data_IF_878035942747
#
_entry.id   IF_878035942747
#
_cell.length_a   1.000
_cell.length_b   1.000
_cell.length_c   1.000
_cell.angle_alpha   90.00
_cell.angle_beta   90.00
_cell.angle_gamma   90.00
#
_symmetry.space_group_name_H-M   'P 1'
#
loop_
_entity.id
_entity.type
_entity.pdbx_description
1 polymer ?
#
# COMPACT_ATOMS: atom_id res chain seq x y z
N UNK A 1 13.20 -9.09 16.95
CA UNK A 1 12.73 -9.71 16.83
C UNK A 1 11.40 -8.98 17.05
N UNK A 2 11.32 -8.46 18.10
CA UNK A 2 9.98 -8.24 18.98
C UNK A 2 9.34 -6.86 18.14
N UNK A 3 10.42 -5.68 18.35
CA UNK A 3 9.91 -4.28 17.17
C UNK A 3 9.92 -4.69 16.10
N UNK A 4 9.98 -5.47 15.19
CA UNK A 4 9.85 -6.10 14.01
C UNK A 4 7.69 -6.93 13.82
N UNK A 5 7.87 -7.81 14.97
CA UNK A 5 6.60 -8.16 14.94
C UNK A 5 5.55 -6.75 15.26
N UNK A 6 5.62 -5.67 16.47
CA UNK A 6 4.78 -4.91 16.59
C UNK A 6 4.62 -3.94 15.25
N UNK A 7 5.52 -4.10 14.68
CA UNK A 7 5.55 -3.17 13.24
C UNK A 7 4.60 -3.98 12.56
N UNK A 8 4.99 -5.19 12.35
CA UNK A 8 3.64 -5.73 11.45
C UNK A 8 2.70 -5.81 11.42
N UNK A 9 2.06 -5.76 13.30
CA UNK A 9 0.48 -5.65 14.01
C UNK A 9 0.14 -4.61 13.87
N UNK A 10 0.79 -3.60 13.82
CA UNK A 10 0.55 -1.76 13.38
C UNK A 10 0.24 -1.68 11.93
N UNK A 11 0.81 -2.19 11.38
CA UNK A 11 0.65 -1.87 9.88
C UNK A 11 -0.42 -2.88 8.94
N UNK A 12 -0.73 -4.11 9.84
CA UNK A 12 -2.11 -4.67 9.72
C UNK A 12 -3.23 -4.07 10.19
N UNK A 13 -3.11 -3.90 11.35
CA UNK A 13 -4.12 -2.68 11.68
C UNK A 13 -4.50 -0.94 11.16
N UNK A 14 -3.58 -0.72 10.30
CA UNK A 14 -3.27 0.35 9.51
C UNK A 14 -4.43 0.05 8.63
N UNK A 15 -4.12 -1.59 7.90
CA UNK A 15 -4.83 -1.48 6.70
C UNK A 15 -6.18 -2.49 6.98
N UNK A 16 -6.28 -2.50 8.32
CA UNK A 16 -8.07 -3.15 8.66
C UNK A 16 -8.92 -1.87 8.81
N UNK A 17 -8.43 -0.72 9.31
CA UNK A 17 -9.05 0.74 9.40
C UNK A 17 -8.90 1.65 7.63
N UNK A 18 -8.14 1.05 6.77
CA UNK A 18 -8.16 1.76 5.66
C UNK A 18 -7.44 0.89 4.76
N UNK A 19 -8.04 -0.06 4.19
CA UNK A 19 -7.16 -0.98 3.25
C UNK A 19 -6.53 -0.53 2.16
N UNK A 20 -6.63 0.80 1.64
CA UNK A 20 -6.13 1.51 0.62
C UNK A 20 -4.70 2.15 1.07
N UNK A 21 -4.68 2.10 2.17
CA UNK A 21 -2.90 3.31 2.97
C UNK A 21 -1.72 2.03 2.10
N UNK A 22 -1.62 2.90 1.19
CA UNK A 22 -0.65 2.57 0.11
C UNK A 22 0.67 2.52 0.95
N UNK A 23 1.26 3.27 1.79
CA UNK A 23 2.36 3.39 2.76
C UNK A 23 2.29 2.27 3.69
N UNK A 24 1.33 1.70 3.83
CA UNK A 24 1.46 0.43 5.18
C UNK A 24 1.60 -0.91 3.99
N UNK A 25 0.64 -0.84 3.32
CA UNK A 25 1.40 -2.35 2.12
C UNK A 25 3.10 -2.24 1.95
N UNK A 26 3.49 -1.02 1.36
CA UNK A 26 5.36 -0.82 1.24
C UNK A 26 5.93 -1.33 2.39
N UNK A 27 5.36 -0.53 3.68
CA UNK A 27 6.02 -0.95 4.70
C UNK A 27 6.09 -2.60 5.20
N UNK A 28 4.63 -3.42 4.82
CA UNK A 28 4.85 -4.52 5.17
C UNK A 28 5.91 -5.40 4.45
N UNK A 29 6.04 -5.18 2.98
CA UNK A 29 6.56 -5.47 2.03
C UNK A 29 7.87 -5.36 2.43
N UNK A 30 8.50 -4.09 2.92
CA UNK A 30 9.77 -3.95 3.40
C UNK A 30 10.04 -4.89 4.86
N UNK A 31 9.19 -5.16 5.49
CA UNK A 31 9.28 -6.04 7.05
C UNK A 31 9.59 -7.39 6.24
N UNK A 32 8.38 -8.14 5.49
CA UNK A 32 8.42 -9.27 5.11
C UNK A 32 9.80 -9.63 4.45
N UNK A 33 10.25 -8.92 3.75
CA UNK A 33 11.70 -8.99 2.81
C UNK A 33 12.99 -8.95 3.86
N UNK A 34 12.91 -7.73 5.00
CA UNK A 34 13.85 -8.05 5.72
C UNK A 34 13.91 -9.60 6.84
N UNK A 35 12.66 -10.48 6.45
CA UNK A 35 12.55 -11.38 7.82
C UNK A 35 12.72 -12.87 6.26
N UNK A 36 13.21 -12.76 5.09
CA UNK A 36 12.83 -13.38 3.64
C UNK A 36 11.88 -13.85 3.93
N UNK A 37 10.53 -13.57 3.91
CA UNK A 37 9.23 -14.10 3.71
C UNK A 37 9.35 -12.96 1.80
N UNK A 38 9.66 -14.01 1.18
CA UNK A 38 9.62 -13.29 -0.09
C UNK A 38 8.20 -13.38 -0.68
N UNK A 39 7.35 -14.16 -0.80
CA UNK A 39 6.17 -14.19 -1.24
C UNK A 39 5.24 -12.96 -0.49
N UNK A 40 5.25 -13.18 0.64
CA UNK A 40 4.67 -11.96 1.52
C UNK A 40 5.08 -10.60 1.02
N UNK A 41 6.09 -10.41 1.10
CA UNK A 41 6.74 -9.29 0.34
C UNK A 41 6.34 -8.91 -1.26
N UNK A 42 5.96 -9.99 -1.85
CA UNK A 42 5.74 -9.89 -3.18
C UNK A 42 4.08 -9.36 -3.06
N UNK A 43 3.47 -10.02 -2.84
CA UNK A 43 1.85 -9.65 -2.34
C UNK A 43 1.38 -8.54 -2.01
N UNK A 44 2.44 -7.61 -0.75
CA UNK A 44 2.45 -6.62 -0.48
C UNK A 44 2.65 -5.14 -0.99
N UNK A 45 3.59 -5.78 -2.34
CA UNK A 45 4.25 -4.86 -3.02
C UNK A 45 2.90 -4.70 -4.12
N UNK A 46 2.48 -6.24 -4.73
CA UNK A 46 1.43 -5.80 -5.51
C UNK A 46 0.65 -4.91 -5.31
N UNK A 47 0.08 -5.37 -4.11
CA UNK A 47 -1.01 -4.47 -3.32
C UNK A 47 -0.92 -2.83 -3.32
N UNK A 48 0.17 -2.90 -3.17
CA UNK A 48 0.51 -1.35 -3.38
C UNK A 48 0.46 -0.53 -4.36
N UNK A 49 1.14 -1.71 -5.24
CA UNK A 49 1.23 -0.84 -6.87
C UNK A 49 -0.11 -0.58 -7.62
N UNK A 50 -1.51 -1.62 -6.98
CA UNK A 50 -2.53 -1.91 -7.46
C UNK A 50 -3.06 -0.38 -7.35
N UNK A 51 -2.68 -0.35 -5.51
CA UNK A 51 -3.41 1.11 -4.76
C UNK A 51 -2.97 2.43 -5.40
N UNK A 52 -1.49 2.41 -6.12
CA UNK A 52 -1.31 3.68 -6.44
C UNK A 52 -2.00 3.94 -7.78
N UNK A 53 -1.97 2.74 -8.93
CA UNK A 53 -2.58 2.69 -10.25
C UNK A 53 -3.67 3.12 -10.26
N UNK A 54 -4.54 2.79 -8.95
CA UNK A 54 -6.35 3.01 -9.36
C UNK A 54 -6.44 4.43 -8.40
N UNK A 55 -5.32 5.24 -7.43
CA UNK A 55 -5.26 6.19 -7.04
C UNK A 55 -5.05 7.46 -8.15
N UNK A 56 -3.85 6.85 -8.95
CA UNK A 56 -3.06 8.04 -9.72
C UNK A 56 -4.42 8.05 -10.75
N UNK A 57 -5.04 6.55 -11.34
CA UNK A 57 -5.64 6.86 -12.58
C UNK A 57 -7.44 7.47 -12.21
N UNK A 58 -7.99 7.41 -11.14
CA UNK A 58 -9.18 7.96 -11.06
C UNK A 58 -8.78 9.29 -11.16
N UNK A 59 -7.72 10.03 -10.40
CA UNK A 59 -7.08 11.49 -9.90
C UNK A 59 -6.72 11.74 -11.03
N UNK A 60 -6.29 11.56 -12.17
CA UNK A 60 -5.99 11.29 -13.55
C UNK A 60 -7.19 11.79 -14.64
N UNK A 61 -8.19 10.98 -13.94
CA UNK A 61 -9.59 11.15 -14.91
C UNK A 61 -10.57 12.28 -14.09
N UNK A 62 -10.22 12.50 -13.04
CA UNK A 62 -10.92 13.90 -12.35
C UNK A 62 -10.28 15.04 -12.34
N UNK A 63 -9.17 15.05 -12.56
CA UNK A 63 -8.18 16.31 -13.14
C UNK A 63 -9.00 16.51 -14.91
N UNK A 64 -8.91 15.67 -15.50
CA UNK A 64 -8.81 15.71 -16.85
C UNK A 64 -10.53 16.10 -17.26
N UNK A 65 -11.42 15.93 -16.24
CA UNK A 65 -12.82 15.87 -16.38
C UNK A 65 -12.82 17.98 -15.80
N UNK A 66 -12.24 17.74 -14.76
CA UNK A 66 -12.43 19.58 -14.18
C UNK A 66 -11.38 19.98 -15.14
N UNK A 67 -10.53 20.10 -16.40
CA UNK A 67 -10.17 21.21 -16.94
C UNK A 67 -10.68 21.11 -18.11
N UNK A 68 -11.49 20.12 -18.64
CA UNK A 68 -12.41 20.43 -19.70
C UNK A 68 -13.42 20.82 -19.31
N UNK A 69 -14.22 21.30 -18.07
CA UNK A 69 -14.99 22.25 -17.93
C UNK A 69 -15.20 23.54 -17.76
N UNK A 70 -13.99 24.19 -17.17
CA UNK A 70 -13.65 25.26 -17.82
C UNK A 70 -13.06 25.72 -18.98
#
# INVERSE_FOLDING_TARGET
MEKLDLAKENYQQAIAINSNLVEAHINLGNLSSQQQEWQAAIESYDRAIDLLYSVTYISKQELKVSLSIN
#
